data_IF_007334527026
#
_entry.id   IF_007334527026
#
_cell.length_a   1.000
_cell.length_b   1.000
_cell.length_c   1.000
_cell.angle_alpha   90.00
_cell.angle_beta   90.00
_cell.angle_gamma   90.00
#
_symmetry.space_group_name_H-M   'P 1'
#
loop_
_entity.id
_entity.type
_entity.pdbx_description
1 polymer ?
#
# COMPACT_ATOMS: atom_id res chain seq x y z
N UNK A 1 28.07 -16.72 -30.89
CA UNK A 1 26.41 -15.78 -31.64
C UNK A 1 25.86 -17.34 -32.56
N UNK A 2 25.10 -17.53 -31.85
CA UNK A 2 24.00 -18.77 -32.40
C UNK A 2 23.57 -18.06 -33.79
N UNK A 3 23.01 -19.18 -34.47
CA UNK A 3 22.77 -18.60 -36.34
C UNK A 3 21.65 -18.08 -36.04
N UNK A 4 20.43 -18.30 -35.16
CA UNK A 4 19.44 -17.81 -35.12
C UNK A 4 18.74 -16.54 -34.71
N UNK A 5 20.21 -15.32 -34.15
CA UNK A 5 20.29 -14.12 -33.86
C UNK A 5 20.34 -13.02 -34.35
N UNK A 6 20.16 -13.69 -35.93
CA UNK A 6 20.20 -12.57 -36.94
C UNK A 6 19.29 -11.76 -37.81
N UNK A 7 18.15 -11.81 -37.13
CA UNK A 7 16.24 -11.06 -37.12
C UNK A 7 16.32 -10.97 -35.99
N UNK A 8 16.72 -10.39 -35.05
CA UNK A 8 16.84 -9.88 -34.04
C UNK A 8 16.90 -7.95 -34.00
N UNK A 9 15.70 -7.28 -33.68
CA UNK A 9 16.33 -5.87 -34.22
C UNK A 9 16.53 -5.51 -32.79
N UNK A 10 17.60 -4.46 -33.68
CA UNK A 10 18.53 -3.92 -32.66
C UNK A 10 18.36 -2.12 -32.78
N UNK A 11 18.00 -2.24 -31.10
CA UNK A 11 17.89 -0.63 -30.50
C UNK A 11 19.29 -0.16 -30.64
N UNK A 12 19.85 1.30 -31.02
CA UNK A 12 20.88 1.54 -30.78
C UNK A 12 20.85 2.56 -29.47
N UNK A 13 21.63 1.95 -28.66
CA UNK A 13 21.18 3.18 -26.85
C UNK A 13 20.87 2.67 -26.10
N UNK A 14 20.54 3.44 -25.26
CA UNK A 14 19.82 3.04 -23.76
C UNK A 14 17.81 3.52 -23.93
N UNK A 15 17.33 2.21 -23.52
CA UNK A 15 15.95 2.51 -23.65
C UNK A 15 15.61 3.11 -21.67
N UNK A 16 14.53 3.88 -21.47
CA UNK A 16 14.02 4.84 -20.48
C UNK A 16 12.66 3.91 -20.49
N UNK A 17 12.17 3.51 -19.40
CA UNK A 17 10.89 3.15 -18.68
C UNK A 17 10.85 4.09 -17.41
N UNK A 18 9.82 3.84 -16.86
CA UNK A 18 9.26 4.07 -15.81
C UNK A 18 9.00 2.88 -14.70
N UNK A 19 9.34 2.80 -13.38
CA UNK A 19 9.25 1.62 -12.74
C UNK A 19 8.61 2.76 -11.28
N UNK A 20 8.04 1.41 -10.15
CA UNK A 20 8.25 1.54 -8.99
C UNK A 20 8.87 0.51 -8.46
N UNK A 21 9.38 1.09 -7.30
CA UNK A 21 10.05 0.34 -6.82
C UNK A 21 10.03 0.13 -5.42
N UNK A 22 9.95 -1.02 -4.51
CA UNK A 22 9.73 -0.91 -3.07
C UNK A 22 10.90 -0.50 -2.32
N UNK A 23 10.58 -0.41 -1.33
CA UNK A 23 11.89 0.16 -0.53
C UNK A 23 11.71 -0.55 1.16
N UNK A 24 13.21 -1.29 1.10
CA UNK A 24 13.65 -2.13 2.10
C UNK A 24 14.09 -1.27 2.97
N UNK A 25 14.02 -1.52 4.19
CA UNK A 25 13.97 -0.53 5.38
C UNK A 25 15.19 -1.14 6.58
N UNK A 26 16.66 -0.92 6.68
CA UNK A 26 17.55 -1.87 7.48
C UNK A 26 18.39 0.09 7.95
N UNK A 27 18.77 -0.52 9.49
CA UNK A 27 19.28 1.18 10.14
C UNK A 27 19.20 2.13 9.98
N UNK A 28 17.52 2.85 9.56
CA UNK A 28 17.87 3.47 8.66
C UNK A 28 18.31 4.33 7.37
N UNK A 29 18.43 3.15 6.78
CA UNK A 29 19.01 3.55 4.97
C UNK A 29 17.76 2.68 4.23
N UNK A 30 17.39 3.17 3.11
CA UNK A 30 16.52 2.78 2.16
C UNK A 30 16.77 2.40 1.00
N UNK A 31 16.84 1.00 0.61
CA UNK A 31 17.11 0.36 -0.54
C UNK A 31 16.26 -0.20 -1.69
N UNK A 32 15.99 -0.19 -2.40
CA UNK A 32 15.39 -0.25 -3.62
C UNK A 32 15.30 -1.79 -3.80
N UNK A 33 14.09 -2.27 -4.18
CA UNK A 33 13.86 -3.88 -4.11
C UNK A 33 13.51 -3.77 -5.44
N UNK A 34 13.21 -4.80 -6.38
CA UNK A 34 12.12 -5.11 -7.34
C UNK A 34 11.04 -5.97 -6.62
N UNK A 35 10.13 -6.37 -7.21
CA UNK A 35 8.80 -7.15 -7.04
C UNK A 35 9.49 -8.51 -6.87
N UNK A 36 10.01 -8.89 -7.44
CA UNK A 36 10.55 -10.44 -6.85
C UNK A 36 11.89 -10.28 -6.02
N UNK A 37 11.62 -9.30 -5.18
CA UNK A 37 12.73 -9.48 -3.91
C UNK A 37 14.91 -8.74 -4.52
N UNK A 38 14.76 -8.73 -5.81
CA UNK A 38 16.19 -8.42 -5.94
C UNK A 38 16.19 -7.12 -5.68
N UNK A 39 17.66 -6.74 -5.03
CA UNK A 39 18.34 -5.72 -4.89
C UNK A 39 18.34 -4.89 -5.98
N UNK A 40 18.11 -3.38 -5.87
CA UNK A 40 19.09 -2.63 -6.62
C UNK A 40 20.63 -2.33 -6.42
N UNK A 41 22.10 -1.80 -7.45
CA UNK A 41 22.95 -1.32 -7.25
C UNK A 41 23.02 0.08 -6.83
N UNK A 42 23.27 0.34 -5.54
CA UNK A 42 22.90 1.84 -4.92
C UNK A 42 24.18 2.42 -4.89
N UNK A 43 25.26 2.52 -5.86
CA UNK A 43 26.25 3.44 -6.29
C UNK A 43 26.64 3.96 -7.57
N UNK A 44 25.20 4.17 -8.18
CA UNK A 44 25.19 4.61 -9.83
C UNK A 44 25.62 3.53 -10.68
N UNK A 45 25.86 2.38 -10.35
CA UNK A 45 26.22 1.37 -11.44
C UNK A 45 24.74 0.61 -12.03
N UNK A 46 25.05 -0.19 -12.73
CA UNK A 46 23.72 -0.67 -13.24
C UNK A 46 24.06 -2.14 -12.37
N UNK A 47 22.72 -2.08 -12.39
CA UNK A 47 21.78 -3.35 -11.84
C UNK A 47 22.10 -4.13 -13.03
N UNK A 48 22.77 -5.66 -12.45
CA UNK A 48 22.34 -6.74 -13.48
C UNK A 48 21.03 -7.92 -12.88
N UNK A 49 20.63 -8.14 -14.25
CA UNK A 49 19.07 -8.76 -13.83
C UNK A 49 20.27 -10.33 -13.84
N UNK A 50 19.77 -11.16 -12.75
CA UNK A 50 19.82 -12.51 -12.29
C UNK A 50 18.63 -13.38 -12.65
N UNK A 51 18.74 -14.37 -12.83
CA UNK A 51 17.93 -15.44 -12.51
C UNK A 51 17.96 -16.22 -11.04
N UNK A 52 17.82 -15.96 -10.20
CA UNK A 52 18.05 -15.60 -8.87
C UNK A 52 16.65 -16.53 -8.22
N UNK A 53 15.73 -16.73 -8.73
CA UNK A 53 14.17 -17.84 -7.52
C UNK A 53 14.36 -18.64 -7.53
N UNK A 54 13.81 -19.13 -6.31
CA UNK A 54 14.04 -20.13 -5.79
C UNK A 54 13.16 -21.26 -6.44
N UNK A 55 12.39 -20.98 -7.46
CA UNK A 55 11.75 -21.34 -8.46
C UNK A 55 12.64 -22.42 -9.69
N UNK A 56 13.71 -22.26 -9.97
CA UNK A 56 14.91 -22.61 -10.88
C UNK A 56 15.94 -22.47 -10.54
N UNK A 57 16.37 -23.45 -8.99
CA UNK A 57 17.02 -24.19 -8.63
C UNK A 57 18.13 -24.73 -9.71
N UNK A 58 17.56 -25.54 -10.76
CA UNK A 58 18.15 -26.56 -11.67
C UNK A 58 17.90 -26.52 -12.98
N UNK A 59 18.01 -24.98 -13.45
CA UNK A 59 18.24 -24.45 -14.70
C UNK A 59 18.64 -23.10 -14.63
N UNK A 60 20.08 -22.81 -14.73
CA UNK A 60 20.13 -21.76 -15.32
C UNK A 60 19.96 -20.97 -16.19
N UNK A 61 19.64 -20.13 -16.49
CA UNK A 61 19.64 -19.00 -17.77
C UNK A 61 19.85 -17.64 -17.78
N UNK A 62 20.17 -17.19 -19.06
CA UNK A 62 20.45 -15.64 -19.06
C UNK A 62 18.94 -14.86 -18.75
N UNK A 63 19.44 -13.67 -17.94
CA UNK A 63 17.93 -13.03 -17.87
C UNK A 63 18.20 -11.57 -19.08
N UNK A 64 17.02 -11.15 -19.37
CA UNK A 64 15.99 -11.80 -19.47
C UNK A 64 15.29 -13.40 -20.36
N UNK A 65 14.70 -13.96 -19.61
CA UNK A 65 14.39 -15.04 -20.95
C UNK A 65 12.76 -14.82 -20.92
N UNK A 66 12.44 -15.51 -21.95
CA UNK A 66 11.25 -14.86 -22.48
C UNK A 66 10.42 -16.35 -21.94
N UNK A 67 10.94 -17.07 -21.76
CA UNK A 67 10.05 -18.44 -20.54
C UNK A 67 9.86 -18.42 -19.21
N UNK A 68 10.48 -17.03 -18.89
CA UNK A 68 10.92 -16.75 -16.98
C UNK A 68 10.32 -15.18 -16.73
N UNK A 69 10.04 -15.13 -15.64
CA UNK A 69 9.90 -13.44 -15.10
C UNK A 69 11.21 -12.85 -14.52
N UNK A 70 12.17 -13.12 -14.97
CA UNK A 70 13.61 -12.74 -14.96
C UNK A 70 14.00 -11.53 -15.72
N UNK A 71 14.26 -10.36 -15.30
CA UNK A 71 14.69 -9.13 -15.99
C UNK A 71 14.21 -8.28 -15.02
N UNK A 72 15.02 -7.31 -15.49
CA UNK A 72 14.71 -5.58 -14.54
C UNK A 72 13.55 -4.62 -15.16
N UNK A 73 12.36 -4.92 -14.99
CA UNK A 73 10.86 -4.41 -15.90
C UNK A 73 11.29 -3.06 -15.70
N UNK A 74 10.56 -2.22 -16.62
CA UNK A 74 10.04 -1.29 -16.44
C UNK A 74 8.87 -0.85 -17.51
N UNK A 75 7.32 -0.23 -17.43
CA UNK A 75 6.39 -0.10 -18.19
C UNK A 75 7.42 1.49 -19.31
N UNK A 76 6.16 1.38 -20.30
CA UNK A 76 6.77 2.32 -21.45
C UNK A 76 6.10 3.40 -20.95
N UNK A 77 6.29 5.17 -21.42
CA UNK A 77 5.95 6.01 -20.36
C UNK A 77 4.40 6.58 -21.05
N UNK A 78 4.51 5.71 -21.84
CA UNK A 78 2.51 5.76 -22.69
C UNK A 78 1.65 5.04 -22.02
N UNK A 79 2.50 3.87 -21.04
CA UNK A 79 1.61 3.01 -20.67
C UNK A 79 1.82 2.98 -19.07
N UNK A 80 2.64 4.23 -18.32
CA UNK A 80 2.81 4.50 -17.24
C UNK A 80 1.46 5.10 -16.24
N UNK A 81 0.09 5.40 -16.76
CA UNK A 81 -1.05 5.24 -15.89
C UNK A 81 -1.10 3.87 -15.32
N UNK A 82 -0.88 2.95 -15.24
CA UNK A 82 -0.88 1.97 -14.53
C UNK A 82 0.35 1.56 -13.69
N UNK A 83 1.40 2.36 -13.95
CA UNK A 83 2.77 2.37 -13.02
C UNK A 83 2.19 3.23 -11.94
N UNK A 84 1.28 4.48 -12.52
CA UNK A 84 1.60 5.56 -11.84
C UNK A 84 0.17 5.08 -10.63
N UNK A 85 -0.46 4.39 -11.22
CA UNK A 85 -2.30 4.11 -10.64
C UNK A 85 -1.13 3.47 -9.70
N UNK A 86 -0.20 2.77 -9.10
CA UNK A 86 0.30 2.28 -8.25
C UNK A 86 1.14 3.02 -7.05
N UNK A 87 1.16 4.36 -7.32
CA UNK A 87 1.38 5.66 -6.61
C UNK A 87 -0.08 6.17 -6.15
N UNK A 88 -0.58 5.90 -7.00
CA UNK A 88 -2.36 6.95 -7.05
C UNK A 88 -3.13 6.26 -6.08
N UNK A 89 -3.23 4.56 -5.78
CA UNK A 89 -3.88 3.65 -4.68
C UNK A 89 -4.19 4.22 -3.68
N UNK A 90 -5.18 5.22 -3.24
CA UNK A 90 -5.74 5.85 -1.69
C UNK A 90 -4.90 4.75 -0.69
N UNK A 91 -4.40 3.76 -0.58
CA UNK A 91 -3.41 3.61 0.49
C UNK A 91 -2.63 5.05 0.56
N UNK A 92 -2.08 4.75 1.79
CA UNK A 92 -1.21 5.97 1.85
C UNK A 92 0.15 5.88 1.13
N UNK A 93 1.13 6.59 0.74
CA UNK A 93 2.59 6.50 -0.45
C UNK A 93 2.77 5.44 0.76
N UNK A 94 2.78 4.48 0.61
CA UNK A 94 3.57 3.65 2.06
C UNK A 94 4.64 4.12 1.65
N UNK A 95 6.01 4.66 2.77
CA UNK A 95 7.41 4.77 2.89
C UNK A 95 7.73 3.23 2.18
N UNK A 96 7.71 2.82 2.05
CA UNK A 96 7.64 1.25 1.61
C UNK A 96 7.83 1.35 -0.57
N UNK A 97 7.58 2.12 -0.79
CA UNK A 97 7.77 2.54 -2.46
C UNK A 97 8.11 4.15 -2.79
N UNK A 98 8.77 3.84 -3.71
CA UNK A 98 9.41 5.06 -4.69
C UNK A 98 9.04 4.97 -5.87
N UNK A 99 8.80 6.01 -7.17
CA UNK A 99 8.69 5.86 -8.36
C UNK A 99 9.53 6.96 -9.21
N UNK A 100 9.80 6.85 -10.32
CA UNK A 100 11.24 6.74 -11.22
C UNK A 100 11.34 6.60 -12.39
N UNK A 101 11.99 7.09 -13.23
CA UNK A 101 13.04 6.82 -14.44
C UNK A 101 14.40 5.92 -14.56
N UNK A 102 13.87 5.18 -15.08
CA UNK A 102 15.19 4.09 -15.45
C UNK A 102 15.47 4.00 -16.65
N UNK A 103 16.98 3.76 -16.87
CA UNK A 103 17.72 3.50 -18.11
C UNK A 103 18.23 1.66 -17.97
N UNK A 104 18.11 1.72 -18.92
CA UNK A 104 18.03 0.33 -19.27
C UNK A 104 18.63 -0.14 -20.83
N UNK A 105 19.40 -1.51 -20.80
CA UNK A 105 20.19 -1.93 -21.83
C UNK A 105 20.25 -2.93 -21.44
N UNK A 106 21.33 -3.83 -23.53
CA UNK A 106 21.92 -5.28 -23.05
C UNK A 106 20.66 -6.29 -23.87
N UNK A 107 20.41 -7.48 -23.48
CA UNK A 107 19.42 -7.66 -23.85
C UNK A 107 18.12 -7.50 -23.00
N UNK A 108 17.12 -7.22 -24.10
CA UNK A 108 15.54 -6.90 -23.78
C UNK A 108 14.45 -7.61 -24.18
N UNK A 109 13.74 -7.99 -23.80
CA UNK A 109 12.73 -8.42 -23.74
C UNK A 109 11.33 -7.46 -24.11
N UNK A 110 11.01 -7.02 -25.60
CA UNK A 110 9.68 -5.70 -25.13
C UNK A 110 8.63 -6.38 -25.47
N UNK A 111 8.00 -5.90 -24.28
CA UNK A 111 6.48 -5.93 -24.43
C UNK A 111 5.34 -4.55 -25.11
N UNK A 112 3.64 -4.78 -25.43
CA UNK A 112 3.16 -3.95 -25.32
C UNK A 112 3.79 -2.62 -24.69
N UNK A 113 2.75 -2.89 -23.13
CA UNK A 113 3.24 -1.88 -21.74
C UNK A 113 4.49 -1.52 -21.08
N UNK A 114 5.50 -2.59 -21.42
CA UNK A 114 6.72 -2.57 -20.85
C UNK A 114 8.03 -3.35 -21.44
N UNK A 115 8.81 -3.56 -20.87
CA UNK A 115 9.77 -4.19 -21.20
C UNK A 115 10.94 -5.08 -20.20
N UNK A 116 11.73 -5.52 -20.32
CA UNK A 116 12.47 -6.31 -19.16
C UNK A 116 13.88 -6.39 -19.85
N UNK A 117 15.04 -6.09 -19.42
CA UNK A 117 16.50 -6.02 -19.73
C UNK A 117 17.38 -6.34 -18.35
N UNK A 118 18.27 -6.84 -19.42
CA UNK A 118 19.37 -7.54 -18.52
C UNK A 118 20.30 -6.13 -17.58
N UNK A 119 20.35 -4.94 -17.84
CA UNK A 119 21.28 -3.80 -17.17
C UNK A 119 20.22 -2.97 -17.23
N UNK A 120 20.27 -2.19 -15.72
CA UNK A 120 18.93 -0.99 -15.80
C UNK A 120 19.45 -0.57 -14.58
N UNK A 121 19.84 1.13 -14.40
CA UNK A 121 20.13 1.49 -13.54
C UNK A 121 18.97 2.89 -13.37
N UNK A 122 18.31 3.50 -12.02
CA UNK A 122 17.36 4.32 -12.09
C UNK A 122 18.68 5.64 -11.95
N UNK A 123 17.65 6.77 -12.69
CA UNK A 123 18.76 8.08 -13.87
C UNK A 123 17.74 8.96 -12.71
N UNK A 124 16.24 8.83 -12.24
CA UNK A 124 15.54 9.44 -11.96
C UNK A 124 14.33 9.33 -10.55
N UNK A 125 14.10 9.55 -9.76
CA UNK A 125 12.64 9.69 -8.73
C UNK A 125 12.14 10.82 -8.69
N UNK A 126 10.68 10.47 -8.48
CA UNK A 126 10.33 11.33 -8.58
C UNK A 126 9.44 11.77 -7.12
N UNK A 127 9.17 13.14 -6.77
CA UNK A 127 8.16 14.00 -5.89
C UNK A 127 6.93 14.02 -6.34
N UNK A 128 5.87 13.79 -6.16
CA UNK A 128 4.77 13.66 -6.60
C UNK A 128 3.87 14.27 -5.43
N UNK A 129 3.54 15.88 -5.34
CA UNK A 129 2.64 16.67 -4.51
C UNK A 129 3.23 16.56 -3.35
N UNK A 130 4.96 16.52 -3.17
CA UNK A 130 5.58 16.63 -2.12
C UNK A 130 6.55 17.88 -2.54
N UNK A 131 6.52 18.62 -1.70
CA UNK A 131 7.98 19.92 -1.85
C UNK A 131 9.51 18.97 -1.32
N UNK A 132 10.24 19.19 -2.03
CA UNK A 132 11.61 18.69 -1.31
C UNK A 132 11.89 18.77 -0.70
N UNK A 133 11.49 19.90 0.69
CA UNK A 133 11.67 20.64 1.64
C UNK A 133 11.14 19.25 3.17
N UNK A 134 10.05 18.53 2.57
CA UNK A 134 9.66 18.06 3.34
C UNK A 134 10.16 16.68 4.07
N UNK A 135 10.01 16.17 4.83
CA UNK A 135 10.35 14.70 5.02
C UNK A 135 10.87 13.48 4.26
N UNK A 136 9.67 12.88 3.16
CA UNK A 136 9.52 12.63 2.65
C UNK A 136 10.37 12.90 1.22
N UNK A 137 10.63 14.47 0.63
CA UNK A 137 11.22 14.87 0.22
C UNK A 137 12.70 14.94 0.44
N UNK A 138 13.25 14.93 1.62
CA UNK A 138 14.31 15.14 2.07
C UNK A 138 14.65 13.30 1.96
N UNK A 139 13.90 12.17 2.24
CA UNK A 139 14.18 10.99 2.08
C UNK A 139 14.57 10.50 1.04
N UNK A 140 13.56 11.33 -0.36
CA UNK A 140 13.67 10.65 -1.63
C UNK A 140 15.17 11.77 -2.48
N UNK A 141 15.33 12.45 -1.65
CA UNK A 141 16.51 12.94 -2.38
C UNK A 141 17.88 12.20 -1.62
N UNK A 142 17.70 11.28 -0.38
CA UNK A 142 19.00 10.56 -0.33
C UNK A 142 19.08 9.51 -0.82
N UNK A 143 17.93 9.18 -1.48
CA UNK A 143 17.50 7.72 -2.19
C UNK A 143 18.61 8.43 -3.69
N UNK A 144 17.80 9.37 -3.98
CA UNK A 144 18.63 9.56 -4.88
C UNK A 144 19.94 10.32 -4.74
N UNK A 145 20.81 10.93 -4.37
CA UNK A 145 22.10 11.10 -4.17
C UNK A 145 22.57 9.58 -4.11
N UNK A 146 22.16 8.34 -3.04
CA UNK A 146 22.65 7.54 -2.98
C UNK A 146 22.82 6.02 -4.26
N UNK A 147 21.16 6.37 -5.28
CA UNK A 147 21.81 5.85 -6.31
C UNK A 147 22.53 6.75 -7.42
N UNK A 148 23.10 7.82 -7.22
CA UNK A 148 23.48 8.54 -8.77
C UNK A 148 22.05 9.38 -9.09
N UNK A 149 21.41 9.69 -8.79
CA UNK A 149 19.94 9.62 -9.49
C UNK A 149 19.38 11.35 -9.12
N UNK A 150 18.51 11.73 -10.06
CA UNK A 150 18.04 13.57 -10.24
C UNK A 150 17.24 12.68 -8.82
N UNK A 151 16.09 13.75 -8.65
CA UNK A 151 15.08 13.96 -8.27
C UNK A 151 14.01 15.10 -8.87
N UNK A 152 13.32 14.37 -9.28
CA UNK A 152 12.26 15.20 -9.97
C UNK A 152 10.68 15.90 -9.34
N UNK A 153 10.98 17.07 -9.12
CA UNK A 153 9.22 17.79 -8.23
C UNK A 153 8.66 17.75 -9.58
N UNK A 154 7.08 17.38 -9.36
CA UNK A 154 5.83 16.92 -9.73
C UNK A 154 4.71 18.04 -9.00
N UNK A 155 4.15 18.33 -9.99
CA UNK A 155 2.63 18.60 -9.30
C UNK A 155 1.52 17.52 -8.94
N UNK A 156 1.76 16.65 -10.40
CA UNK A 156 0.41 15.12 -10.11
C UNK A 156 1.92 14.27 -10.96
N UNK A 157 1.10 13.28 -10.91
CA UNK A 157 1.65 12.25 -11.49
C UNK A 157 1.85 11.77 -13.26
N UNK A 158 0.81 12.59 -13.56
CA UNK A 158 0.76 12.61 -15.00
C UNK A 158 2.01 13.45 -15.61
N UNK A 159 2.22 14.32 -14.85
CA UNK A 159 3.51 15.07 -15.30
C UNK A 159 5.11 14.62 -15.49
N UNK A 160 4.83 13.58 -15.32
CA UNK A 160 6.60 12.64 -15.25
C UNK A 160 6.11 12.03 -16.58
N UNK A 161 5.01 11.83 -17.33
CA UNK A 161 4.46 11.17 -18.88
C UNK A 161 4.93 12.16 -19.14
N UNK A 162 4.54 13.16 -19.31
CA UNK A 162 4.65 14.63 -19.84
C UNK A 162 6.41 14.97 -20.19
N UNK A 163 6.91 14.79 -18.60
CA UNK A 163 8.21 15.14 -18.72
C UNK A 163 9.10 14.50 -19.84
N UNK A 164 9.06 12.84 -19.64
CA UNK A 164 9.01 11.46 -20.37
C UNK A 164 9.03 11.68 -21.94
N UNK A 165 8.09 12.08 -22.36
CA UNK A 165 8.16 13.15 -23.80
C UNK A 165 8.46 14.43 -24.07
N UNK A 166 8.48 14.85 -23.19
CA UNK A 166 9.74 16.27 -23.60
C UNK A 166 10.96 16.10 -23.68
N UNK A 167 11.37 15.22 -22.87
CA UNK A 167 12.81 14.82 -22.83
C UNK A 167 13.13 13.53 -24.00
N UNK A 168 12.43 13.02 -24.99
CA UNK A 168 12.65 11.62 -25.90
C UNK A 168 12.75 10.99 -25.24
N UNK A 169 12.09 10.51 -23.10
CA UNK A 169 12.60 9.62 -22.75
C UNK A 169 11.20 8.26 -23.35
N UNK A 170 12.05 6.73 -23.69
CA UNK A 170 11.05 5.60 -23.91
C UNK A 170 10.94 5.66 -25.41
N UNK A 171 10.42 4.33 -25.63
CA UNK A 171 10.27 4.07 -27.01
C UNK A 171 8.41 4.84 -27.44
N UNK A 172 8.19 5.18 -28.54
CA UNK A 172 6.80 5.31 -28.62
C UNK A 172 6.23 4.92 -28.97
N UNK A 173 5.13 4.51 -29.00
CA UNK A 173 3.60 3.50 -28.84
C UNK A 173 3.77 2.84 -30.23
N UNK A 174 3.60 3.84 -31.52
CA UNK A 174 4.53 2.92 -32.85
C UNK A 174 5.15 2.07 -32.51
N UNK A 175 6.35 2.36 -32.48
CA UNK A 175 7.87 1.87 -32.64
C UNK A 175 7.63 0.76 -31.55
N UNK A 176 7.15 0.71 -30.84
CA UNK A 176 6.84 -0.64 -29.63
C UNK A 176 5.93 -1.43 -30.51
N UNK A 177 4.96 -0.76 -30.58
CA UNK A 177 3.88 -2.00 -31.72
C UNK A 177 4.47 -2.57 -32.98
N UNK A 178 5.46 -1.75 -33.86
CA UNK A 178 5.77 -2.28 -35.09
C UNK A 178 7.27 -3.18 -34.20
N UNK A 179 8.12 -3.04 -33.23
CA UNK A 179 8.82 -4.63 -33.28
C UNK A 179 8.07 -5.33 -32.61
N UNK A 180 7.03 -5.15 -31.91
CA UNK A 180 6.68 -6.23 -31.21
C UNK A 180 5.69 -7.24 -32.17
N UNK A 181 5.06 -6.57 -33.00
CA UNK A 181 4.51 -7.31 -34.25
C UNK A 181 5.34 -7.35 -35.28
N UNK A 182 6.15 -7.63 -35.90
CA UNK A 182 7.30 -7.82 -36.58
C UNK A 182 8.27 -8.71 -36.67
N UNK A 183 8.11 -9.10 -35.11
CA UNK A 183 9.37 -10.03 -34.22
C UNK A 183 8.48 -11.49 -35.15
N UNK A 184 8.88 -12.65 -35.43
CA UNK A 184 8.43 -13.90 -35.80
C UNK A 184 7.87 -14.60 -34.56
N UNK A 185 6.55 -14.48 -34.32
CA UNK A 185 6.28 -14.93 -33.55
C UNK A 185 6.48 -16.47 -33.33
N UNK A 186 6.67 -17.30 -32.19
CA UNK A 186 6.82 -18.85 -32.51
C UNK A 186 6.32 -19.26 -33.50
N UNK A 187 6.82 -20.12 -34.44
CA UNK A 187 5.76 -20.38 -35.49
C UNK A 187 5.35 -21.93 -34.73
N UNK A 188 4.14 -21.68 -34.53
CA UNK A 188 3.14 -23.08 -33.82
C UNK A 188 3.26 -24.09 -35.85
N UNK A 189 3.92 -24.44 -35.92
CA UNK A 189 4.32 -25.84 -36.77
C UNK A 189 3.51 -26.59 -36.46
N UNK A 190 1.95 -26.38 -37.18
CA UNK A 190 0.70 -26.64 -37.41
C UNK A 190 1.23 -28.34 -38.30
N UNK A 191 1.98 -29.18 -37.61
CA UNK A 191 2.07 -30.45 -38.33
C UNK A 191 0.63 -31.52 -39.35
N UNK A 192 0.69 -30.73 -40.35
CA UNK A 192 -0.44 -31.12 -41.32
C UNK A 192 0.37 -32.38 -41.72
N UNK A 193 0.40 -33.49 -41.64
CA UNK A 193 0.88 -34.87 -42.20
C UNK A 193 -0.48 -34.54 -43.02
N UNK A 194 0.28 -34.57 -44.56
CA UNK A 194 -0.12 -35.08 -45.59
C UNK A 194 0.20 -36.53 -46.26
N UNK A 195 -0.43 -37.28 -45.86
CA UNK A 195 -0.73 -38.05 -46.39
C UNK A 195 -0.55 -38.73 -47.73
N UNK A 196 0.52 -39.17 -48.39
CA UNK A 196 0.30 -39.71 -49.92
C UNK A 196 -0.39 -40.54 -50.24
N UNK A 197 -0.84 -41.68 -50.09
CA UNK A 197 -1.30 -43.59 -50.19
C UNK A 197 -1.05 -43.11 -52.06
N UNK A 198 0.12 -44.13 -52.18
CA UNK A 198 -0.06 -44.85 -53.05
C UNK A 198 -0.92 -46.42 -53.64
N UNK A 199 -1.76 -46.34 -54.72
CA UNK A 199 -2.60 -47.15 -54.96
C UNK A 199 -2.20 -48.86 -55.02
N UNK A 200 -2.63 -49.63 -53.65
CA UNK A 200 -2.69 -50.65 -53.99
C UNK A 200 -4.15 -51.77 -54.51
N UNK A 201 -4.04 -52.44 -54.97
CA UNK A 201 -4.81 -53.88 -55.91
C UNK A 201 -5.92 -54.26 -55.12
N UNK A 202 -7.27 -54.84 -55.89
CA UNK A 202 -7.68 -55.11 -55.15
C UNK A 202 -7.68 -56.75 -54.86
N UNK A 203 -7.28 -57.30 -53.20
CA UNK A 203 -7.48 -58.36 -52.56
C UNK A 203 -8.43 -59.14 -52.10
N UNK A 204 -9.03 -60.07 -52.48
CA UNK A 204 -10.01 -60.63 -52.01
C UNK A 204 -10.13 -60.80 -50.45
N UNK A 205 -10.54 -60.48 -49.74
CA UNK A 205 -11.32 -60.24 -47.85
C UNK A 205 -11.37 -61.16 -47.42
N UNK A 206 -10.45 -61.81 -46.71
CA UNK A 206 -10.35 -62.99 -45.35
C UNK A 206 -11.26 -62.35 -44.65
N UNK A 207 -11.93 -62.89 -44.14
CA UNK A 207 -13.12 -62.51 -42.93
C UNK A 207 -12.52 -62.84 -41.83
N UNK A 208 -11.11 -63.90 -41.44
CA UNK A 208 -10.69 -64.18 -40.33
C UNK A 208 -9.83 -62.78 -39.56
N UNK A 209 -9.07 -62.04 -40.70
CA UNK A 209 -8.43 -60.82 -40.89
C UNK A 209 -8.91 -59.44 -40.00
N UNK A 210 -10.20 -59.27 -40.54
CA UNK A 210 -11.13 -58.55 -40.03
C UNK A 210 -11.21 -58.65 -39.19
N UNK A 211 -11.41 -59.52 -38.22
CA UNK A 211 -12.07 -60.04 -36.62
C UNK A 211 -10.67 -59.37 -35.98
N UNK A 212 -9.33 -59.90 -36.11
CA UNK A 212 -8.52 -59.65 -35.39
C UNK A 212 -7.87 -58.25 -35.42
N UNK A 213 -8.06 -57.82 -36.80
CA UNK A 213 -8.14 -55.94 -36.51
C UNK A 213 -8.95 -55.47 -35.86
N UNK A 214 -9.99 -55.72 -35.54
CA UNK A 214 -11.55 -55.34 -34.91
C UNK A 214 -11.02 -55.46 -33.44
N UNK A 215 -10.23 -56.86 -32.97
CA UNK A 215 -9.50 -56.78 -31.69
C UNK A 215 -8.51 -56.19 -31.05
N UNK A 216 -7.48 -55.69 -32.57
CA UNK A 216 -6.34 -54.71 -32.35
C UNK A 216 -6.86 -53.26 -31.99
N UNK A 217 -7.80 -53.01 -32.71
CA UNK A 217 -8.15 -51.58 -32.23
C UNK A 217 -9.17 -51.29 -31.40
N UNK A 218 -10.04 -52.43 -30.43
CA UNK A 218 -10.36 -52.41 -29.12
C UNK A 218 -9.43 -52.56 -28.42
N UNK A 219 -8.58 -53.27 -28.28
CA UNK A 219 -7.41 -53.38 -27.45
C UNK A 219 -6.46 -51.58 -27.20
N UNK A 220 -6.33 -51.38 -28.30
CA UNK A 220 -5.82 -49.69 -28.48
C UNK A 220 -6.85 -48.76 -27.92
N UNK A 221 -7.76 -48.76 -27.84
CA UNK A 221 -8.68 -47.77 -27.75
C UNK A 221 -8.84 -48.06 -25.90
N UNK A 222 -8.73 -49.38 -25.73
CA UNK A 222 -8.84 -49.68 -23.87
C UNK A 222 -7.89 -49.10 -23.62
N UNK A 223 -6.36 -49.17 -23.77
CA UNK A 223 -5.27 -48.32 -24.06
C UNK A 223 -5.35 -46.85 -23.72
N UNK A 224 -5.68 -46.40 -24.64
CA UNK A 224 -5.74 -45.03 -25.07
C UNK A 224 -6.41 -44.60 -23.85
N UNK A 225 -7.88 -45.11 -23.48
CA UNK A 225 -9.07 -44.62 -22.43
C UNK A 225 -8.41 -44.73 -20.83
N UNK A 226 -7.55 -45.51 -20.97
CA UNK A 226 -6.54 -45.74 -19.83
C UNK A 226 -5.80 -44.30 -19.00
N UNK A 227 -5.45 -44.43 -20.03
CA UNK A 227 -3.86 -43.13 -20.41
C UNK A 227 -4.82 -42.05 -20.26
N UNK A 228 -6.03 -41.73 -20.79
CA UNK A 228 -6.63 -40.51 -20.64
C UNK A 228 -6.91 -40.13 -19.00
N UNK A 229 -8.04 -41.32 -18.70
CA UNK A 229 -7.87 -41.32 -17.13
C UNK A 229 -7.16 -41.12 -16.26
N UNK A 230 -6.08 -41.78 -16.37
CA UNK A 230 -4.62 -41.33 -15.58
C UNK A 230 -4.37 -39.90 -15.86
N UNK A 231 -4.00 -39.26 -16.80
CA UNK A 231 -3.77 -38.07 -17.01
C UNK A 231 -4.84 -37.39 -16.53
N UNK A 232 -5.73 -37.24 -16.50
CA UNK A 232 -6.96 -36.56 -15.61
C UNK A 232 -6.35 -36.56 -14.07
N UNK A 233 -6.60 -38.10 -14.14
CA UNK A 233 -6.55 -38.18 -12.05
C UNK A 233 -4.92 -37.97 -11.76
N UNK A 234 -3.71 -37.64 -12.70
CA UNK A 234 -2.86 -37.19 -11.75
C UNK A 234 -2.94 -35.29 -12.22
N UNK A 235 -3.39 -35.03 -13.15
CA UNK A 235 -3.66 -33.40 -13.72
C UNK A 235 -4.50 -33.08 -12.09
N UNK A 236 -5.63 -33.73 -11.81
CA UNK A 236 -6.08 -33.39 -10.46
C UNK A 236 -5.39 -33.60 -8.79
N UNK A 237 -4.41 -34.64 -8.58
CA UNK A 237 -3.69 -34.37 -7.93
C UNK A 237 -2.71 -33.32 -8.23
N UNK A 238 -2.17 -33.61 -8.79
CA UNK A 238 -1.38 -31.77 -9.43
C UNK A 238 -1.97 -30.43 -8.88
N UNK A 239 -3.27 -30.21 -8.97
CA UNK A 239 -4.11 -29.34 -8.62
C UNK A 239 -4.21 -29.34 -7.21
N UNK A 240 -4.69 -30.37 -6.50
CA UNK A 240 -4.74 -30.42 -5.11
C UNK A 240 -3.70 -29.89 -4.77
N UNK A 241 -2.85 -30.69 -4.80
CA UNK A 241 -0.82 -30.53 -3.90
C UNK A 241 -0.77 -28.43 -4.44
N UNK A 242 -1.52 -28.03 -5.47
CA UNK A 242 -0.66 -26.83 -5.70
C UNK A 242 -1.74 -26.05 -4.80
N UNK A 243 -3.09 -26.28 -4.51
CA UNK A 243 -3.82 -25.67 -3.40
C UNK A 243 -3.89 -25.49 -2.11
N UNK A 244 -3.05 -27.11 -1.87
CA UNK A 244 -2.15 -27.36 -0.52
C UNK A 244 -1.26 -26.18 -0.26
N UNK A 245 -0.04 -26.28 -1.30
CA UNK A 245 0.93 -25.62 -0.75
C UNK A 245 0.54 -23.89 -0.83
N UNK A 246 -0.51 -23.71 -1.55
CA UNK A 246 -0.99 -22.34 -1.90
C UNK A 246 -1.48 -21.69 -0.27
N UNK A 247 -2.03 -22.46 0.17
CA UNK A 247 -2.85 -22.84 1.27
C UNK A 247 -1.62 -22.77 2.47
N UNK A 248 -0.57 -23.41 2.26
CA UNK A 248 0.45 -23.77 2.95
C UNK A 248 1.54 -21.98 3.48
N UNK A 249 1.56 -22.08 1.95
CA UNK A 249 2.17 -20.49 1.98
C UNK A 249 1.56 -19.98 2.53
N UNK A 250 0.32 -19.50 2.50
CA UNK A 250 -0.44 -18.31 3.08
C UNK A 250 -0.61 -18.28 4.54
N UNK A 251 -0.93 -19.76 4.94
CA UNK A 251 -0.77 -20.23 6.42
C UNK A 251 0.62 -19.85 7.35
N UNK A 252 2.18 -19.54 6.62
CA UNK A 252 3.04 -19.57 6.64
C UNK A 252 3.51 -17.62 6.53
N UNK A 253 3.08 -16.92 5.48
CA UNK A 253 3.49 -15.46 5.14
C UNK A 253 2.08 -14.70 5.87
N UNK A 254 0.90 -15.21 5.89
CA UNK A 254 0.65 -14.81 6.80
C UNK A 254 0.92 -14.49 8.11
N UNK A 255 2.13 -13.65 8.35
CA UNK A 255 2.17 -13.29 9.87
C UNK A 255 1.36 -13.17 10.99
N UNK A 256 0.63 -14.15 11.65
CA UNK A 256 -0.14 -14.39 12.20
C UNK A 256 0.14 -12.97 13.40
N UNK A 257 -0.06 -11.62 13.07
CA UNK A 257 -0.43 -10.56 13.22
C UNK A 257 -1.22 -10.46 12.22
N UNK A 258 -3.22 -10.65 11.93
CA UNK A 258 -3.88 -10.07 10.96
C UNK A 258 -4.06 -8.56 11.38
N UNK A 259 -3.36 -7.80 10.07
CA UNK A 259 -4.22 -6.28 10.61
C UNK A 259 -5.69 -5.99 11.30
N UNK A 260 -5.24 -6.29 12.41
CA UNK A 260 -6.65 -5.82 13.74
C UNK A 260 -7.53 -5.12 13.10
N UNK A 261 -8.23 -6.11 12.17
CA UNK A 261 -9.43 -5.25 11.91
C UNK A 261 -10.38 -4.31 12.77
N UNK A 262 -10.75 -3.01 11.89
CA UNK A 262 -10.95 -2.46 12.94
C UNK A 262 -12.52 -2.44 13.76
N UNK A 263 -12.49 -3.76 13.98
CA UNK A 263 -13.83 -4.38 14.71
C UNK A 263 -13.20 -4.66 16.34
N UNK A 264 -12.27 -3.67 16.51
CA UNK A 264 -12.28 -3.75 18.29
C UNK A 264 -11.89 -1.65 18.20
N UNK A 265 -12.30 -1.07 17.53
CA UNK A 265 -12.56 0.79 18.00
C UNK A 265 -13.88 0.47 17.37
N UNK A 266 -14.69 1.11 18.58
CA UNK A 266 -16.22 1.65 18.35
C UNK A 266 -16.06 3.45 18.33
N UNK A 267 -16.73 3.90 17.40
CA UNK A 267 -17.10 4.99 17.26
C UNK A 267 -18.09 5.56 18.11
N UNK A 268 -18.03 6.20 19.29
CA UNK A 268 -18.65 6.32 20.11
C UNK A 268 -19.81 7.42 19.78
N UNK A 269 -19.28 8.53 19.62
CA UNK A 269 -19.65 9.78 18.99
C UNK A 269 -18.73 10.48 17.73
N UNK A 270 -18.96 11.09 17.00
CA UNK A 270 -18.32 12.02 16.15
C UNK A 270 -18.79 13.59 15.29
N UNK A 271 -18.60 14.60 15.46
CA UNK A 271 -19.11 15.64 14.79
C UNK A 271 -17.51 16.69 14.22
N UNK A 272 -18.74 17.84 13.57
CA UNK A 272 -17.60 18.35 12.56
C UNK A 272 -17.63 20.09 13.85
N UNK A 273 -16.52 20.06 14.11
CA UNK A 273 -16.40 21.49 14.94
C UNK A 273 -15.54 22.20 14.52
N UNK A 274 -16.10 23.89 14.64
CA UNK A 274 -15.49 24.98 14.06
C UNK A 274 -14.72 25.41 14.84
N UNK A 275 -13.48 25.85 15.17
CA UNK A 275 -12.00 26.68 15.90
C UNK A 275 -11.12 27.29 15.41
N UNK A 276 -11.12 28.41 15.59
CA UNK A 276 -10.14 29.64 14.68
C UNK A 276 -10.80 29.92 13.70
N UNK A 277 -11.04 29.42 12.60
CA UNK A 277 -11.93 29.33 11.15
C UNK A 277 -11.91 28.13 10.29
N UNK A 278 -11.40 26.70 11.14
CA UNK A 278 -11.05 26.12 10.70
C UNK A 278 -12.12 24.89 11.10
N UNK A 279 -12.15 23.71 10.41
CA UNK A 279 -12.89 22.70 10.58
C UNK A 279 -12.38 21.78 11.29
N UNK A 280 -12.83 20.78 12.04
CA UNK A 280 -12.21 20.01 12.60
C UNK A 280 -12.74 18.59 12.45
N UNK A 281 -12.71 17.55 12.82
CA UNK A 281 -13.51 16.46 11.90
C UNK A 281 -13.17 15.40 13.89
N UNK A 282 -14.08 15.34 14.91
CA UNK A 282 -13.81 14.94 16.48
C UNK A 282 -14.31 13.68 16.34
N UNK A 283 -13.77 12.25 16.66
CA UNK A 283 -14.59 11.22 17.46
C UNK A 283 -14.25 11.05 18.85
N UNK A 284 -14.87 10.35 19.27
CA UNK A 284 -14.76 9.62 20.45
C UNK A 284 -14.98 8.38 20.30
N UNK A 285 -13.90 7.63 20.53
CA UNK A 285 -13.24 6.34 20.02
C UNK A 285 -13.21 5.34 21.50
N UNK A 286 -13.98 4.38 21.49
CA UNK A 286 -13.92 3.60 22.75
C UNK A 286 -12.74 1.76 22.01
N UNK A 287 -11.53 1.54 22.82
CA UNK A 287 -11.02 0.11 22.47
C UNK A 287 -11.85 -1.08 22.75
N UNK A 288 -12.81 -1.72 22.21
CA UNK A 288 -13.69 -2.47 22.98
C UNK A 288 -12.94 -3.56 22.99
N UNK A 289 -11.75 -4.24 22.63
CA UNK A 289 -11.43 -5.62 22.61
C UNK A 289 -10.79 -5.93 23.69
N UNK A 290 -11.15 -7.22 24.15
CA UNK A 290 -10.76 -7.82 25.41
C UNK A 290 -9.21 -8.33 25.62
N UNK A 291 -8.64 -8.40 24.61
CA UNK A 291 -7.34 -8.93 24.32
C UNK A 291 -5.95 -7.20 24.47
N UNK A 292 -5.08 -7.83 24.96
CA UNK A 292 -4.17 -6.96 25.51
C UNK A 292 -3.15 -6.50 23.87
N UNK A 293 -3.57 -5.15 23.94
CA UNK A 293 -3.36 -4.45 22.61
C UNK A 293 -3.26 -3.09 22.92
N UNK A 294 -2.27 -2.36 22.81
CA UNK A 294 -2.45 -0.57 22.60
C UNK A 294 -2.78 -0.45 20.65
N UNK A 295 -3.76 0.10 20.85
CA UNK A 295 -4.47 0.15 19.22
C UNK A 295 -4.26 2.44 19.44
N UNK A 296 -3.40 2.46 18.61
CA UNK A 296 -3.25 4.05 17.80
C UNK A 296 -4.76 3.56 16.60
N UNK A 297 -5.59 4.98 17.21
CA UNK A 297 -7.05 5.27 16.53
C UNK A 297 -6.49 6.30 15.07
N UNK A 298 -7.03 6.09 13.82
CA UNK A 298 -7.18 6.58 12.71
C UNK A 298 -8.15 6.87 11.74
N UNK A 299 -8.77 7.89 12.03
CA UNK A 299 -10.07 8.07 10.93
C UNK A 299 -9.67 7.76 9.42
N UNK A 300 -10.58 7.03 9.22
CA UNK A 300 -10.40 6.86 7.71
C UNK A 300 -11.55 6.88 6.68
N UNK A 301 -12.11 7.46 5.82
CA UNK A 301 -13.37 7.61 5.22
C UNK A 301 -13.84 9.24 4.55
N UNK A 302 -14.96 8.88 4.27
CA UNK A 302 -15.61 10.63 3.92
C UNK A 302 -16.44 11.03 4.58
N UNK A 303 -16.34 12.53 4.43
CA UNK A 303 -17.83 12.96 5.37
C UNK A 303 -18.86 13.71 4.39
N UNK A 304 -19.94 13.83 4.69
CA UNK A 304 -20.81 13.66 2.93
C UNK A 304 -21.72 14.86 3.95
N UNK A 305 -22.12 15.76 2.85
CA UNK A 305 -23.26 16.49 3.58
C UNK A 305 -24.73 15.86 3.34
N UNK A 306 -26.16 16.64 3.08
CA UNK A 306 -27.26 16.26 3.18
C UNK A 306 -27.90 15.64 1.89
N UNK A 307 -26.63 16.13 0.68
CA UNK A 307 -27.21 15.79 -0.34
C UNK A 307 -26.35 14.46 -1.20
N UNK A 308 -25.47 14.31 -0.21
CA UNK A 308 -24.17 12.99 -0.10
C UNK A 308 -23.11 13.14 -0.74
N UNK A 309 -22.85 14.42 -1.53
CA UNK A 309 -21.61 14.83 -1.84
C UNK A 309 -20.34 15.23 -0.97
N UNK A 310 -19.72 14.77 -1.22
CA UNK A 310 -18.17 14.70 -0.73
C UNK A 310 -17.63 15.67 0.18
N UNK A 311 -17.93 16.55 0.86
CA UNK A 311 -17.33 17.68 1.65
C UNK A 311 -16.00 17.47 2.15
N UNK A 312 -15.36 16.70 2.84
CA UNK A 312 -14.40 16.36 3.12
C UNK A 312 -13.79 14.83 3.31
N UNK A 313 -12.32 14.27 2.69
CA UNK A 313 -11.98 12.79 3.02
C UNK A 313 -10.96 13.01 4.12
N UNK A 314 -11.23 12.28 4.88
CA UNK A 314 -10.43 11.60 6.21
C UNK A 314 -9.24 10.80 5.79
N UNK A 315 -8.29 11.15 5.79
CA UNK A 315 -7.09 10.47 4.84
C UNK A 315 -6.52 9.79 5.83
N UNK A 316 -5.10 8.84 5.98
CA UNK A 316 -4.30 8.56 6.76
C UNK A 316 -3.05 10.07 7.02
N UNK A 317 -3.24 11.14 6.01
CA UNK A 317 -2.35 12.03 6.16
C UNK A 317 -3.14 13.56 6.20
N UNK A 318 -3.83 13.81 7.28
CA UNK A 318 -4.25 14.90 7.56
C UNK A 318 -3.27 15.36 8.60
N UNK A 319 -3.59 16.73 8.49
CA UNK A 319 -2.81 17.99 9.91
C UNK A 319 -3.16 17.06 10.93
N UNK A 320 -3.14 15.85 11.71
CA UNK A 320 -2.75 15.48 12.34
C UNK A 320 -2.84 16.06 14.02
N UNK A 321 -3.86 17.03 15.04
CA UNK A 321 -3.57 17.37 16.27
C UNK A 321 -4.28 16.57 17.01
N UNK A 322 -4.29 15.52 16.96
CA UNK A 322 -4.40 14.08 17.94
C UNK A 322 -4.93 12.96 17.45
N UNK A 323 -4.11 11.83 18.31
CA UNK A 323 -4.54 10.29 17.95
C UNK A 323 -4.56 10.03 19.28
N UNK A 324 -5.42 9.10 19.88
CA UNK A 324 -5.15 8.52 21.28
C UNK A 324 -4.57 7.08 20.31
N UNK A 325 -3.58 6.87 21.60
CA UNK A 325 -3.40 5.05 21.94
C UNK A 325 -3.92 4.21 23.31
N UNK A 326 -5.12 3.75 22.77
CA UNK A 326 -5.96 2.99 23.74
C UNK A 326 -5.62 2.25 24.02
N UNK A 327 -5.65 1.72 25.27
CA UNK A 327 -5.50 0.13 26.04
C UNK A 327 -6.86 -0.66 25.89
N UNK A 328 -7.12 -2.07 25.90
CA UNK A 328 -8.37 -2.39 26.08
C UNK A 328 -9.47 -1.49 26.76
N UNK A 329 -10.63 -1.30 26.95
CA UNK A 329 -11.57 -0.75 27.58
C UNK A 329 -12.07 0.61 27.54
N UNK A 330 -9.92 1.31 27.08
CA UNK A 330 -9.97 3.13 27.30
C UNK A 330 -10.81 3.50 26.42
N UNK A 331 -11.20 4.72 26.42
CA UNK A 331 -11.93 5.47 25.36
C UNK A 331 -10.80 6.90 25.33
N UNK A 332 -11.05 7.02 23.87
CA UNK A 332 -9.98 8.53 23.67
C UNK A 332 -10.56 9.37 22.82
N UNK A 333 -10.47 10.26 22.42
CA UNK A 333 -10.70 11.24 21.16
C UNK A 333 -9.61 11.45 19.97
N UNK A 334 -10.21 11.13 18.90
CA UNK A 334 -9.64 11.51 17.40
C UNK A 334 -10.12 13.01 17.34
N UNK A 335 -8.48 13.83 16.92
CA UNK A 335 -9.10 15.41 16.43
C UNK A 335 -8.60 15.71 15.10
N UNK A 336 -8.64 15.69 14.32
CA UNK A 336 -8.42 15.70 12.90
C UNK A 336 -8.56 17.17 11.91
N UNK A 337 -7.73 17.56 11.95
CA UNK A 337 -8.05 19.00 11.14
C UNK A 337 -8.54 18.47 9.18
N UNK A 338 -9.52 18.78 9.01
CA UNK A 338 -10.04 19.45 7.34
C UNK A 338 -9.40 20.37 6.83
N UNK A 339 -8.67 19.91 5.67
CA UNK A 339 -8.57 21.42 4.70
C UNK A 339 -9.98 21.82 4.42
N UNK A 340 -9.82 23.37 4.92
CA UNK A 340 -10.93 24.26 4.35
C UNK A 340 -11.03 24.44 3.36
N UNK A 341 -10.42 23.95 2.23
CA UNK A 341 -10.84 24.68 0.55
C UNK A 341 -12.58 24.50 0.56
N UNK A 342 -12.96 22.95 0.93
CA UNK A 342 -14.32 22.48 0.17
C UNK A 342 -15.47 22.95 1.34
N UNK A 343 -15.45 22.98 2.34
CA UNK A 343 -15.92 23.13 3.39
C UNK A 343 -16.69 24.17 3.39
N UNK A 344 -16.66 25.20 2.25
CA UNK A 344 -16.88 27.23 2.97
C UNK A 344 -16.48 27.00 4.45
N UNK A 345 -17.00 28.44 4.50
CA UNK A 345 -16.82 28.89 6.47
C UNK A 345 -17.99 28.19 7.00
N UNK A 346 -19.11 27.25 7.15
CA UNK A 346 -20.26 26.56 7.98
C UNK A 346 -19.59 25.26 7.47
N UNK A 347 -19.57 24.70 8.26
CA UNK A 347 -19.75 23.19 8.10
C UNK A 347 -21.21 23.04 7.75
N UNK A 348 -21.22 21.51 7.28
CA UNK A 348 -23.12 21.30 7.01
C UNK A 348 -23.67 20.87 8.06
N UNK A 349 -24.81 21.52 8.41
CA UNK A 349 -25.83 20.99 9.31
C UNK A 349 -25.88 20.26 9.92
N UNK A 350 -26.26 18.99 9.30
CA UNK A 350 -26.48 17.52 9.06
C UNK A 350 -25.32 16.76 8.23
N UNK A 351 -23.99 16.56 9.06
CA UNK A 351 -22.90 15.65 8.31
C UNK A 351 -23.60 14.35 8.68
N UNK A 352 -23.41 13.57 7.02
CA UNK A 352 -22.99 12.34 7.09
C UNK A 352 -21.77 11.70 6.78
N UNK A 353 -21.43 10.58 7.88
CA UNK A 353 -20.14 9.99 8.41
C UNK A 353 -20.24 8.82 7.84
N UNK A 354 -19.18 8.70 6.45
CA UNK A 354 -19.02 7.15 6.00
C UNK A 354 -17.67 7.23 6.64
N UNK A 355 -17.37 6.77 7.55
CA UNK A 355 -15.86 7.26 8.98
C UNK A 355 -15.80 5.37 9.19
N UNK A 356 -14.56 5.37 8.96
CA UNK A 356 -14.04 4.37 10.15
C UNK A 356 -12.72 4.78 10.83
N UNK A 357 -12.83 3.82 11.78
CA UNK A 357 -11.72 4.39 12.34
C UNK A 357 -10.37 2.78 12.76
N UNK A 358 -9.64 3.38 11.93
CA UNK A 358 -8.59 1.79 11.52
C UNK A 358 -7.54 1.76 13.08
N UNK A 359 -7.44 0.43 13.24
CA UNK A 359 -6.45 0.27 14.54
C UNK A 359 -4.88 -0.03 13.85
N UNK A 360 -3.79 1.04 14.22
CA UNK A 360 -2.56 0.21 14.01
C UNK A 360 -2.11 -0.46 15.08
N UNK A 361 -1.57 -1.70 15.02
CA UNK A 361 -0.83 -2.01 16.51
C UNK A 361 0.81 -0.85 16.34
N UNK A 362 0.44 -0.41 17.62
CA UNK A 362 1.76 0.15 18.09
C UNK A 362 2.40 -1.46 18.96
N UNK A 363 3.54 -1.74 19.51
CA UNK A 363 3.83 -2.54 20.18
C UNK A 363 3.12 -1.36 20.98
N UNK A 364 3.01 -1.82 22.41
CA UNK A 364 3.15 -1.05 23.54
C UNK A 364 4.17 -1.01 24.00
N UNK A 365 4.71 0.49 23.91
CA UNK A 365 6.27 0.53 24.47
C UNK A 365 6.29 -0.22 25.94
N UNK A 366 7.36 -0.84 26.10
CA UNK A 366 7.67 -1.20 26.88
C UNK A 366 7.81 -0.75 28.56
N UNK A 367 7.20 0.55 28.39
CA UNK A 367 7.37 1.68 29.86
C UNK A 367 5.93 1.40 30.44
N UNK A 368 5.56 1.79 31.58
CA UNK A 368 4.55 2.12 32.14
C UNK A 368 3.30 2.76 31.94
N UNK A 369 2.21 2.20 32.12
CA UNK A 369 1.12 2.56 31.46
C UNK A 369 0.72 3.87 31.37
N UNK A 370 0.05 5.04 30.53
CA UNK A 370 -0.28 6.26 30.44
C UNK A 370 -0.98 6.79 31.65
N UNK A 371 -0.66 7.94 32.43
CA UNK A 371 -1.59 8.37 32.96
C UNK A 371 -2.98 8.66 32.85
N UNK A 372 -4.17 8.41 34.29
CA UNK A 372 -5.59 8.09 33.95
C UNK A 372 -6.07 9.37 34.08
N UNK A 373 -7.05 9.85 33.25
CA UNK A 373 -8.33 11.04 33.48
C UNK A 373 -9.15 10.25 34.07
N UNK A 374 -9.42 10.38 35.81
CA UNK A 374 -10.47 9.79 36.48
C UNK A 374 -11.45 10.31 36.74
N UNK A 375 -11.89 12.17 36.61
CA UNK A 375 -12.78 12.40 36.90
C UNK A 375 -12.56 13.74 36.15
N UNK A 376 -13.56 14.79 35.40
CA UNK A 376 -13.60 16.20 35.24
C UNK A 376 -14.80 17.14 35.86
N UNK A 377 -14.63 17.92 36.32
CA UNK A 377 -15.31 18.81 37.39
C UNK A 377 -15.39 20.21 36.63
N UNK A 378 -16.23 20.93 36.17
CA UNK A 378 -16.55 21.94 35.44
C UNK A 378 -17.19 23.34 36.28
N UNK A 379 -16.55 23.74 36.84
CA UNK A 379 -17.21 24.95 37.90
C UNK A 379 -17.78 25.99 36.64
N UNK A 380 -18.93 26.38 36.47
CA UNK A 380 -19.73 27.56 35.57
C UNK A 380 -19.60 28.76 36.19
N UNK A 381 -19.70 28.63 37.66
CA UNK A 381 -19.49 30.18 38.01
C UNK A 381 -18.35 30.93 38.28
N UNK A 382 -17.62 29.91 38.17
CA UNK A 382 -15.57 30.55 38.08
C UNK A 382 -15.41 30.05 36.93
N UNK A 383 -15.89 29.59 35.63
CA UNK A 383 -15.15 29.02 34.07
C UNK A 383 -14.16 28.56 34.62
N UNK A 384 -14.19 27.40 35.49
CA UNK A 384 -12.66 26.51 35.73
C UNK A 384 -13.11 25.36 35.69
N UNK A 385 -12.09 24.33 35.09
CA UNK A 385 -12.44 22.94 34.52
C UNK A 385 -11.30 22.04 35.31
N UNK A 386 -11.67 21.73 36.07
CA UNK A 386 -10.28 20.46 37.39
C UNK A 386 -10.14 19.40 36.88
N UNK A 387 -9.38 18.34 36.75
CA UNK A 387 -9.93 17.18 36.54
C UNK A 387 -8.76 16.49 37.65
N UNK A 388 -9.11 14.89 38.10
CA UNK A 388 -8.81 14.11 38.89
C UNK A 388 -7.18 13.60 38.24
N UNK A 389 -6.65 13.12 38.08
CA UNK A 389 -5.69 12.64 37.36
C UNK A 389 -4.83 11.74 38.46
N UNK A 390 -4.36 10.23 37.58
CA UNK A 390 -3.58 9.06 38.32
C UNK A 390 -2.55 8.62 37.29
N UNK A 391 -1.43 8.49 37.80
CA UNK A 391 -0.53 8.03 37.16
C UNK A 391 0.61 7.48 37.96
N UNK A 392 0.93 6.31 37.52
CA UNK A 392 1.72 5.04 38.09
C UNK A 392 3.19 5.47 38.15
N UNK A 393 3.55 6.51 37.59
CA UNK A 393 4.62 7.28 37.83
C UNK A 393 4.38 8.69 37.05
N UNK A 394 6.05 9.77 37.64
CA UNK A 394 5.67 11.09 37.16
C UNK A 394 5.96 10.83 35.71
N UNK A 395 5.10 11.88 35.24
CA UNK A 395 4.49 12.01 33.58
C UNK A 395 4.87 13.23 33.56
N UNK A 396 6.29 13.77 32.84
CA UNK A 396 7.08 15.34 32.43
C UNK A 396 5.57 16.29 31.63
N UNK A 397 5.24 15.29 30.60
CA UNK A 397 5.03 16.31 29.24
C UNK A 397 3.44 15.60 29.05
N UNK A 398 2.25 15.73 30.20
CA UNK A 398 1.33 15.20 29.53
C UNK A 398 0.20 16.31 29.03
N UNK A 399 -0.28 15.93 28.23
CA UNK A 399 -1.62 16.48 27.22
C UNK A 399 -3.10 15.23 27.40
N UNK A 400 -3.95 16.24 27.82
CA UNK A 400 -5.14 15.67 27.31
C UNK A 400 -6.19 16.49 26.43
N UNK A 401 -7.05 15.30 25.60
CA UNK A 401 -7.87 15.97 24.59
C UNK A 401 -9.08 16.47 25.74
N UNK A 402 -9.51 17.38 25.00
CA UNK A 402 -10.72 17.65 25.70
C UNK A 402 -11.88 18.01 24.37
N UNK A 403 -13.11 17.40 25.33
CA UNK A 403 -13.98 17.40 24.24
C UNK A 403 -15.56 18.47 25.43
N UNK A 404 -15.94 19.61 24.47
CA UNK A 404 -16.84 20.42 25.16
C UNK A 404 -17.81 19.59 24.49
N UNK A 405 -19.19 19.86 25.55
CA UNK A 405 -20.61 19.35 24.98
C UNK A 405 -21.30 21.00 25.33
N UNK A 406 -22.70 21.03 24.11
CA UNK A 406 -23.54 21.69 24.30
C UNK A 406 -24.73 21.40 25.61
N UNK A 407 -25.65 22.47 26.02
CA UNK A 407 -26.94 22.17 26.18
C UNK A 407 -27.76 21.00 25.84
N UNK A 408 -27.58 21.05 24.39
CA UNK A 408 -28.11 19.06 24.20
C UNK A 408 -27.21 18.03 23.84
N UNK A 409 -26.21 18.45 24.62
CA UNK A 409 -24.93 17.04 24.81
C UNK A 409 -24.36 16.75 23.72
N UNK A 410 -24.16 17.72 22.59
CA UNK A 410 -23.89 17.22 21.37
C UNK A 410 -22.26 18.24 21.48
N UNK A 411 -21.03 17.16 20.92
CA UNK A 411 -19.87 18.00 20.79
C UNK A 411 -19.94 18.96 20.13
N UNK A 412 -19.43 20.48 20.84
CA UNK A 412 -19.31 21.88 20.20
C UNK A 412 -18.24 22.43 19.88
N UNK A 413 -17.08 21.72 20.88
CA UNK A 413 -15.75 22.02 20.99
C UNK A 413 -15.09 21.34 21.30
N UNK A 414 -13.76 20.55 20.34
CA UNK A 414 -12.58 20.01 20.78
C UNK A 414 -11.39 20.59 20.96
N UNK A 415 -10.12 19.97 21.54
CA UNK A 415 -8.91 20.30 21.28
C UNK A 415 -8.07 19.48 22.29
N UNK A 416 -6.22 19.72 22.32
CA UNK A 416 -5.43 19.29 22.91
C UNK A 416 -4.98 20.67 24.29
N UNK A 417 -4.58 20.25 25.38
CA UNK A 417 -4.15 20.86 25.80
C UNK A 417 -2.89 20.22 26.69
N UNK A 418 -2.15 20.94 26.67
CA UNK A 418 -0.92 20.06 27.35
C UNK A 418 -0.41 20.93 29.05
N UNK A 419 -0.50 19.82 29.76
CA UNK A 419 -0.65 20.02 30.92
C UNK A 419 0.79 20.23 31.90
N UNK A 420 1.81 19.35 31.29
CA UNK A 420 3.13 19.29 31.86
C UNK A 420 3.11 18.40 32.87
N UNK A 421 3.84 18.65 34.16
CA UNK A 421 4.08 17.81 35.07
C UNK A 421 2.71 17.45 35.31
N UNK A 422 2.97 15.65 35.57
CA UNK A 422 1.70 15.18 36.42
C UNK A 422 2.46 13.87 37.49
N UNK A 423 2.39 14.10 38.81
CA UNK A 423 3.25 13.25 39.69
C UNK A 423 2.65 11.86 39.54
N UNK A 424 3.32 11.15 40.34
CA UNK A 424 2.72 9.85 40.58
C UNK A 424 1.81 9.58 41.95
N UNK A 425 0.72 8.88 41.35
CA UNK A 425 -0.44 8.85 42.13
C UNK A 425 -1.42 10.01 41.82
N UNK A 426 -2.19 9.67 42.23
CA UNK A 426 -3.81 10.69 42.18
C UNK A 426 -3.66 11.97 42.65
N UNK A 427 -4.01 13.24 41.49
CA UNK A 427 -3.58 14.63 41.87
C UNK A 427 -4.79 15.09 41.03
N UNK A 428 -5.03 16.40 41.28
CA UNK A 428 -5.98 17.19 40.79
C UNK A 428 -5.44 18.06 40.42
N UNK A 429 -5.74 18.75 39.22
CA UNK A 429 -5.32 20.17 38.54
C UNK A 429 -6.13 20.51 37.94
N UNK A 430 -5.80 21.98 38.20
CA UNK A 430 -6.85 22.80 36.97
C UNK A 430 -6.25 23.07 35.42
N UNK A 431 -7.20 22.44 34.77
CA UNK A 431 -6.43 22.41 33.41
C UNK A 431 -7.07 23.64 32.76
N UNK A 432 -8.06 24.44 32.98
CA UNK A 432 -8.43 25.48 32.09
C UNK A 432 -8.69 26.58 33.37
N UNK A 433 -9.08 27.82 32.77
CA UNK A 433 -9.59 28.60 33.90
C UNK A 433 -9.95 29.87 32.48
N UNK A 434 -11.24 30.36 32.19
CA UNK A 434 -11.20 31.67 31.59
C UNK A 434 -10.60 32.92 31.99
N UNK A 435 -10.16 33.92 31.33
CA UNK A 435 -10.08 34.86 32.05
C UNK A 435 -11.62 35.85 32.53
N UNK A 436 -11.90 36.94 32.58
CA UNK A 436 -12.60 37.73 33.01
C UNK A 436 -14.17 38.14 31.82
N UNK A 437 -14.00 37.08 31.19
CA UNK A 437 -15.17 36.69 30.06
C UNK A 437 -16.06 35.75 30.17
N UNK A 438 -16.15 35.36 31.05
CA UNK A 438 -17.59 34.31 32.18
C UNK A 438 -17.07 32.93 31.09
N UNK A 439 -17.87 32.22 31.48
CA UNK A 439 -18.50 30.90 30.57
C UNK A 439 -19.05 30.63 29.26
N UNK A 440 -18.76 30.58 27.93
CA UNK A 440 -19.25 30.32 26.92
C UNK A 440 -20.99 29.90 27.36
N UNK A 441 -21.34 30.69 26.97
CA UNK A 441 -22.98 30.55 27.44
C UNK A 441 -23.17 29.01 26.25
N UNK A 442 -23.96 27.90 26.89
CA UNK A 442 -24.13 27.11 26.07
C UNK A 442 -23.27 25.84 26.16
N UNK A 443 -22.01 26.14 27.08
CA UNK A 443 -21.70 24.95 27.93
C UNK A 443 -21.92 24.38 28.66
N UNK A 444 -22.36 22.77 28.82
CA UNK A 444 -22.78 22.08 29.52
C UNK A 444 -21.72 21.44 30.37
N UNK A 445 -20.93 20.68 29.53
CA UNK A 445 -19.74 19.73 30.02
C UNK A 445 -18.50 19.80 29.54
N UNK A 446 -17.38 19.50 30.23
CA UNK A 446 -16.44 19.23 29.34
C UNK A 446 -15.64 18.02 29.80
N UNK A 447 -15.23 17.05 29.57
CA UNK A 447 -14.41 15.69 28.98
C UNK A 447 -13.12 15.65 28.89
N UNK A 448 -12.00 15.57 29.60
CA UNK A 448 -11.02 15.49 29.44
C UNK A 448 -10.90 13.35 29.21
N UNK A 449 -9.81 13.24 28.32
CA UNK A 449 -9.20 11.99 27.77
C UNK A 449 -7.59 11.63 27.98
N UNK A 450 -6.99 10.92 28.08
CA UNK A 450 -5.79 10.70 28.16
C UNK A 450 -4.92 10.99 26.54
N UNK A 451 -4.37 12.17 26.30
CA UNK A 451 -3.84 12.28 25.07
C UNK A 451 -2.45 11.67 25.04
N UNK A 452 -1.71 10.86 24.81
CA UNK A 452 -0.38 10.82 24.72
C UNK A 452 0.01 11.52 23.31
N UNK A 453 1.19 12.52 23.91
CA UNK A 453 2.04 13.16 22.42
C UNK A 453 2.82 12.37 22.02
N UNK A 454 2.74 12.67 20.62
CA UNK A 454 3.73 11.89 19.46
C UNK A 454 5.32 11.86 20.52
N UNK A 455 5.87 12.58 21.47
CA UNK A 455 7.04 13.20 21.96
C UNK A 455 7.18 11.85 22.89
N UNK A 456 6.34 11.48 23.53
CA UNK A 456 5.88 10.26 24.61
C UNK A 456 5.67 9.06 23.89
N UNK A 457 5.75 9.17 22.47
CA UNK A 457 5.53 8.11 21.92
C UNK A 457 6.92 7.72 20.98
N UNK A 458 7.82 8.48 21.23
CA UNK A 458 9.19 8.46 20.67
C UNK A 458 10.46 8.40 21.66
N UNK A 459 10.07 8.72 22.62
CA UNK A 459 11.03 8.84 24.01
C UNK A 459 10.91 7.08 24.53
N UNK A 460 10.05 6.66 24.39
CA UNK A 460 10.09 4.75 24.62
C UNK A 460 10.40 4.05 23.04
#
# INVERSE_FOLDING_TARGET
MDPGDRDVPLIAGRIHGIRVWRLDWAGGDARLRGFNACAWESDGRATVAECAGRWHAGNPHAAPDPQCACGLYATHPHSAEVALALLDEEEPPRLSSIAGVVEAWGRVELHEDGFRAQYARPVAFVLVGAAAGSDFGLMVGRIGDRYASATLELGRAEELVDHCRAHELGLSRPVVRSLVAGAPGPEVVEVTTRSRTPGAPAGRRDPRRARALLAGIRAHLATVAIAVVALAWYGFLGWVAVVLVIAAVRAFTDDPRPAFTARHLEVVEQALVRRGGEVRYVAVVRNASARQGAVAAFPRGRVLDRAGEVVARLGPRPRVEHRPTLLPGETGVVIDELPGRRLGRRPPAEPRFETKIVARHRAAPAGPEPFLVRSTDLDRDRCRLTASLEAPREVRDAAVALVARDTGGAISAAGVLRIGRVGAGRTRRELWRTGRGGCPRGLRTIHAYPSLTPDQARAE
#
